data_IF_608900619787
#
_entry.id   IF_608900619787
#
_cell.length_a   1.000
_cell.length_b   1.000
_cell.length_c   1.000
_cell.angle_alpha   90.00
_cell.angle_beta   90.00
_cell.angle_gamma   90.00
#
_symmetry.space_group_name_H-M   'P 1'
#
loop_
_entity.id
_entity.type
_entity.pdbx_description
1 polymer ?
#
# COMPACT_ATOMS: atom_id res chain seq x y z
N UNK A 1 5.34 5.58 10.34
CA UNK A 1 6.04 5.14 9.49
C UNK A 1 6.83 6.25 8.23
N UNK A 2 5.76 7.10 7.36
CA UNK A 2 6.32 7.90 6.37
C UNK A 2 7.49 9.07 6.92
N UNK A 3 6.84 9.73 7.96
CA UNK A 3 8.25 10.61 8.89
C UNK A 3 9.61 9.92 8.93
N UNK A 4 9.09 8.90 9.62
CA UNK A 4 10.51 7.91 10.20
C UNK A 4 11.62 6.73 8.87
N UNK A 5 10.48 7.05 7.73
CA UNK A 5 10.89 6.23 6.45
C UNK A 5 11.67 7.34 5.37
N UNK A 6 11.65 8.30 5.68
CA UNK A 6 11.45 8.99 4.66
C UNK A 6 10.99 8.97 3.30
N UNK A 7 9.51 8.86 3.02
CA UNK A 7 8.95 8.45 1.87
C UNK A 7 8.26 9.62 1.56
N UNK A 8 8.56 9.82 0.09
CA UNK A 8 7.98 11.16 -0.87
C UNK A 8 6.68 11.09 -0.87
N UNK A 9 5.82 11.99 -0.42
CA UNK A 9 4.26 11.85 -0.60
C UNK A 9 3.91 11.54 -1.28
N UNK A 10 4.47 12.12 -3.14
CA UNK A 10 3.86 11.76 -4.54
C UNK A 10 3.92 10.31 -4.34
N UNK A 11 4.37 9.58 -4.03
CA UNK A 11 4.44 7.86 -4.09
C UNK A 11 3.40 7.31 -3.51
N UNK A 12 2.98 8.02 -2.19
CA UNK A 12 2.08 7.53 -1.05
C UNK A 12 0.28 7.26 -1.70
N UNK A 13 -0.06 6.26 -0.96
CA UNK A 13 -1.19 6.07 -1.50
C UNK A 13 -2.18 6.89 -2.64
N UNK A 14 -1.58 6.97 -3.80
CA UNK A 14 -2.06 7.93 -5.00
C UNK A 14 -3.63 8.27 -5.28
N UNK A 15 -4.25 6.97 -4.97
CA UNK A 15 -5.14 7.25 -5.30
C UNK A 15 -6.45 7.25 -4.15
N UNK A 16 -5.89 7.80 -3.15
CA UNK A 16 -6.37 7.49 -1.97
C UNK A 16 -6.29 6.24 -0.49
N UNK A 17 -6.82 6.89 0.86
CA UNK A 17 -6.30 5.36 1.13
C UNK A 17 -7.74 4.94 2.04
N UNK A 18 -7.53 4.34 3.24
CA UNK A 18 -8.93 3.57 4.33
C UNK A 18 -9.73 4.93 4.89
N UNK A 19 -8.90 5.94 4.72
CA UNK A 19 -10.10 7.12 5.53
C UNK A 19 -11.17 7.35 4.20
N UNK A 20 -10.61 7.75 2.89
CA UNK A 20 -11.30 7.71 2.14
C UNK A 20 -12.56 6.54 1.82
N UNK A 21 -12.09 5.50 1.67
CA UNK A 21 -12.79 4.43 1.25
C UNK A 21 -12.93 3.23 1.67
N UNK A 22 -12.84 3.34 3.54
CA UNK A 22 -13.07 2.45 4.03
C UNK A 22 -11.86 1.30 4.29
N UNK A 23 -11.97 0.56 5.30
CA UNK A 23 -11.22 -0.26 6.09
C UNK A 23 -11.87 -1.63 6.55
N UNK A 24 -12.20 -2.50 5.34
CA UNK A 24 -13.07 -4.13 5.66
C UNK A 24 -12.08 -4.80 6.22
N UNK A 25 -11.42 -4.54 7.29
CA UNK A 25 -10.86 -5.16 8.37
C UNK A 25 -9.62 -6.51 7.08
N UNK A 26 -10.54 -7.80 7.57
CA UNK A 26 -9.98 -8.98 6.66
C UNK A 26 -9.16 -8.86 5.10
N UNK A 27 -9.80 -8.12 4.72
CA UNK A 27 -10.00 -7.78 3.31
C UNK A 27 -9.23 -6.92 2.89
N UNK A 28 -8.61 -6.08 3.58
CA UNK A 28 -7.97 -4.46 3.60
C UNK A 28 -6.17 -5.04 2.92
N UNK A 29 -5.78 -6.56 3.30
CA UNK A 29 -4.58 -6.83 2.80
C UNK A 29 -4.65 -6.98 0.88
N UNK A 30 -5.05 -7.90 0.80
CA UNK A 30 -5.75 -8.24 -0.82
C UNK A 30 -5.87 -6.70 -1.37
N UNK A 31 -7.12 -6.05 -0.95
CA UNK A 31 -7.17 -4.80 -1.42
C UNK A 31 -5.91 -3.96 -1.68
N UNK A 32 -5.48 -3.98 -0.79
CA UNK A 32 -3.86 -3.09 -0.87
C UNK A 32 -2.84 -3.41 -2.14
N UNK A 33 -2.41 -4.95 -1.56
CA UNK A 33 -2.17 -5.47 -2.82
C UNK A 33 -2.71 -5.52 -4.12
N UNK A 34 -3.63 -5.59 -4.38
CA UNK A 34 -3.58 -5.90 -5.48
C UNK A 34 -4.39 -4.23 -6.44
N UNK A 35 -4.07 -2.80 -5.72
CA UNK A 35 -4.26 -1.68 -5.39
C UNK A 35 -3.14 -1.35 -6.21
N UNK A 36 -2.11 -2.05 -5.56
CA UNK A 36 -0.25 -1.78 -5.44
C UNK A 36 -0.04 -2.22 -7.34
N UNK A 37 -0.77 -3.39 -7.30
CA UNK A 37 -0.38 -4.03 -8.80
C UNK A 37 -0.63 -3.30 -9.89
N UNK A 38 -2.20 -2.79 -9.66
CA UNK A 38 -3.07 -1.77 -10.45
C UNK A 38 -2.14 -0.18 -11.16
N UNK A 39 -1.91 -0.04 -9.76
CA UNK A 39 -0.85 1.35 -9.92
C UNK A 39 0.48 1.05 -10.73
N UNK A 40 1.03 0.05 -10.20
CA UNK A 40 2.04 -0.25 -10.83
C UNK A 40 2.21 -0.38 -12.36
N UNK A 41 1.05 -1.16 -12.87
CA UNK A 41 0.48 -1.47 -14.11
C UNK A 41 0.58 0.24 -14.72
N UNK A 42 0.03 0.24 -14.06
CA UNK A 42 -0.85 1.90 -14.68
C UNK A 42 -0.19 3.01 -14.80
N UNK A 43 1.02 3.26 -13.56
CA UNK A 43 1.73 4.17 -13.88
C UNK A 43 2.85 3.95 -14.53
N UNK A 44 3.41 2.39 -15.24
CA UNK A 44 4.34 1.55 -15.64
C UNK A 44 5.77 2.13 -14.32
N UNK A 45 5.45 1.77 -13.13
CA UNK A 45 6.21 1.92 -11.83
C UNK A 45 6.73 0.11 -11.90
N UNK A 46 8.00 0.22 -11.69
CA UNK A 46 8.92 -1.22 -11.51
C UNK A 46 8.37 -1.90 -10.00
N UNK A 47 8.48 -1.13 -8.92
CA UNK A 47 8.28 -1.50 -7.42
C UNK A 47 7.43 -1.30 -7.17
N UNK A 48 6.79 -1.37 -6.19
CA UNK A 48 5.40 -0.86 -5.30
C UNK A 48 5.73 -1.88 -3.80
N UNK A 49 5.41 -1.09 -2.52
CA UNK A 49 5.00 -1.75 -1.70
C UNK A 49 3.80 -1.64 -0.50
N UNK A 50 2.86 -2.85 -0.58
CA UNK A 50 1.81 -2.37 0.55
C UNK A 50 2.15 -3.20 1.67
N UNK A 51 1.62 -2.09 2.56
CA UNK A 51 1.93 -2.66 4.35
C UNK A 51 0.87 -1.97 4.94
N UNK A 52 0.69 -2.43 6.10
CA UNK A 52 -0.93 -2.55 6.97
C UNK A 52 -0.08 -3.34 8.25
N UNK A 53 -0.49 -2.04 9.31
CA UNK A 53 -0.71 -3.21 10.73
C UNK A 53 -1.75 -3.73 10.95
N UNK A 54 -1.21 -4.66 12.11
CA UNK A 54 -2.19 -5.89 12.67
C UNK A 54 -2.45 -5.06 14.20
N UNK A 55 -3.62 -5.62 14.47
CA UNK A 55 -4.17 -5.76 16.01
C UNK A 55 -2.97 -6.48 17.01
N UNK A 56 -2.27 -5.86 17.88
CA UNK A 56 -1.57 -6.46 18.65
C UNK A 56 0.06 -6.43 18.77
N UNK A 57 0.17 -4.92 18.03
CA UNK A 57 1.58 -4.61 17.65
C UNK A 57 2.18 -5.12 16.21
N UNK A 58 1.93 -5.70 15.72
CA UNK A 58 2.27 -6.62 14.61
C UNK A 58 2.15 -5.82 13.00
N UNK A 59 2.98 -6.10 12.12
CA UNK A 59 2.90 -5.61 10.83
C UNK A 59 3.14 -6.27 10.08
N UNK A 60 2.92 -6.05 8.60
CA UNK A 60 3.23 -7.15 7.36
C UNK A 60 3.08 -6.36 5.96
N UNK A 61 4.51 -6.45 5.41
CA UNK A 61 4.81 -5.51 4.48
C UNK A 61 5.54 -6.44 3.21
N UNK A 62 4.52 -6.11 2.02
CA UNK A 62 4.21 -7.52 0.36
C UNK A 62 5.06 -6.46 -0.57
N UNK A 63 6.42 -6.51 -1.18
CA UNK A 63 6.81 -5.90 -2.05
C UNK A 63 6.28 -6.82 -3.19
N UNK A 64 6.03 -5.59 -4.43
CA UNK A 64 5.85 -6.31 -5.66
C UNK A 64 7.04 -5.77 -7.00
N UNK A 65 6.89 -6.52 -7.61
CA UNK A 65 7.67 -6.15 -8.68
C UNK A 65 6.68 -6.43 -10.33
N UNK A 66 6.46 -4.93 -10.92
CA UNK A 66 5.85 -4.98 -12.12
C UNK A 66 6.61 -5.73 -13.21
N UNK A 67 5.78 -6.90 -14.16
CA UNK A 67 5.96 -8.07 -15.41
C UNK A 67 5.74 -6.96 -16.23
#
# INVERSE_FOLDING_TARGET
CTRELGIRDETLNLDGGAIAIGHPLGATGARLVGKAASLLQREAGRYGLATQCIGGGQGIATVLERI
#
